data_IF_177105079857
#
_entry.id   IF_177105079857
#
_cell.length_a   1.000
_cell.length_b   1.000
_cell.length_c   1.000
_cell.angle_alpha   90.00
_cell.angle_beta   90.00
_cell.angle_gamma   90.00
#
_symmetry.space_group_name_H-M   'P 1'
#
loop_
_entity.id
_entity.type
_entity.pdbx_description
1 polymer ?
#
# COMPACT_ATOMS: atom_id res chain seq x y z
N UNK A 1 13.53 4.11 -18.30
CA UNK A 1 12.71 3.82 -17.30
C UNK A 1 10.61 4.19 -18.08
N UNK A 2 10.77 5.47 -19.61
CA UNK A 2 9.82 5.61 -19.56
C UNK A 2 8.62 4.82 -20.08
N UNK A 3 9.01 3.34 -20.87
CA UNK A 3 8.57 2.47 -21.44
C UNK A 3 7.79 1.79 -20.18
N UNK A 4 8.30 1.52 -18.83
CA UNK A 4 7.48 1.08 -17.88
C UNK A 4 5.90 1.38 -17.29
N UNK A 5 6.27 2.90 -17.14
CA UNK A 5 5.31 3.72 -16.72
C UNK A 5 3.83 3.94 -18.42
N UNK A 6 4.07 3.63 -18.85
CA UNK A 6 3.43 4.09 -20.37
C UNK A 6 2.38 3.17 -20.23
N UNK A 7 0.82 3.80 -20.38
CA UNK A 7 -0.19 2.69 -20.80
C UNK A 7 -0.67 2.36 -22.43
N UNK A 8 0.88 1.57 -23.05
CA UNK A 8 0.96 1.55 -24.42
C UNK A 8 1.45 0.00 -24.44
N UNK A 9 1.68 -0.74 -25.08
CA UNK A 9 2.00 -1.70 -25.06
C UNK A 9 1.67 -3.06 -24.51
N UNK A 10 1.81 -4.23 -24.99
CA UNK A 10 1.83 -5.53 -23.68
C UNK A 10 2.72 -6.01 -23.02
N UNK A 11 2.54 -6.97 -21.83
CA UNK A 11 3.04 -7.82 -21.47
C UNK A 11 2.61 -9.04 -20.94
N UNK A 12 3.63 -10.38 -20.86
CA UNK A 12 3.30 -11.47 -20.60
C UNK A 12 2.81 -12.05 -19.05
N UNK A 13 2.78 -12.93 -18.56
CA UNK A 13 2.05 -13.40 -17.35
C UNK A 13 3.79 -12.94 -16.55
N UNK A 14 5.32 -13.73 -17.01
CA UNK A 14 5.93 -13.40 -16.39
C UNK A 14 6.54 -11.96 -15.69
N UNK A 15 6.67 -11.38 -16.92
CA UNK A 15 6.76 -9.96 -16.86
C UNK A 15 6.05 -8.89 -15.56
N UNK A 16 4.52 -9.67 -16.21
CA UNK A 16 3.58 -9.01 -14.50
C UNK A 16 3.74 -9.42 -13.53
N UNK A 17 3.93 -10.52 -13.06
CA UNK A 17 4.63 -10.95 -11.83
C UNK A 17 6.06 -10.02 -11.22
N UNK A 18 7.09 -10.05 -12.27
CA UNK A 18 8.00 -9.42 -11.78
C UNK A 18 7.99 -8.01 -11.80
N UNK A 19 6.95 -7.20 -12.82
CA UNK A 19 6.57 -6.10 -12.39
C UNK A 19 5.63 -5.77 -11.31
N UNK A 20 4.51 -6.54 -10.50
CA UNK A 20 4.04 -6.81 -9.39
C UNK A 20 5.35 -6.61 -8.06
N UNK A 21 6.21 -7.93 -8.32
CA UNK A 21 6.66 -7.01 -7.23
C UNK A 21 7.61 -6.42 -7.12
N UNK A 22 7.95 -5.99 -8.37
CA UNK A 22 8.88 -4.39 -8.25
C UNK A 22 8.41 -2.96 -7.83
N UNK A 23 6.89 -3.29 -7.81
CA UNK A 23 5.75 -2.23 -7.05
C UNK A 23 6.33 -2.51 -5.50
N UNK A 24 6.14 -3.45 -5.02
CA UNK A 24 6.71 -3.72 -3.54
C UNK A 24 8.13 -3.40 -3.25
N UNK A 25 9.24 -2.95 -4.27
CA UNK A 25 10.18 -2.44 -4.03
C UNK A 25 10.14 -0.74 -3.93
N UNK A 26 8.79 -0.42 -4.99
CA UNK A 26 8.73 1.04 -4.92
C UNK A 26 8.09 1.59 -4.30
N UNK A 27 7.42 0.75 -3.26
CA UNK A 27 6.37 1.29 -2.21
C UNK A 27 7.63 1.47 -1.14
N UNK A 28 8.70 1.47 -1.12
CA UNK A 28 9.34 1.33 0.08
C UNK A 28 9.49 2.64 0.76
N UNK A 29 9.91 4.09 0.08
CA UNK A 29 9.87 5.38 0.07
C UNK A 29 8.44 5.75 1.29
N UNK A 30 7.14 4.83 0.47
CA UNK A 30 5.81 5.59 1.66
C UNK A 30 5.92 4.70 2.88
N UNK A 31 6.39 3.26 2.78
CA UNK A 31 6.86 2.90 3.99
C UNK A 31 7.69 3.68 5.06
N UNK A 32 8.64 3.90 4.29
CA UNK A 32 9.65 4.83 5.05
C UNK A 32 9.17 6.03 5.77
N UNK A 33 8.34 7.05 4.68
CA UNK A 33 7.82 7.84 5.57
C UNK A 33 6.53 7.67 6.53
N UNK A 34 5.76 6.12 6.45
CA UNK A 34 5.03 5.82 7.30
C UNK A 34 5.50 5.88 8.90
N UNK A 35 6.56 5.19 8.62
CA UNK A 35 8.06 4.57 9.54
C UNK A 35 8.26 6.18 10.34
N UNK A 36 8.66 6.97 9.45
CA UNK A 36 9.57 8.04 9.94
C UNK A 36 8.43 8.79 10.95
N UNK A 37 6.90 8.93 10.27
CA UNK A 37 6.09 9.50 10.73
C UNK A 37 5.50 8.64 12.30
N UNK A 38 5.42 7.65 12.10
CA UNK A 38 4.81 6.93 13.55
C UNK A 38 6.20 7.24 14.44
N UNK A 39 7.44 6.87 14.24
CA UNK A 39 8.62 7.46 14.90
C UNK A 39 8.75 8.28 15.79
N UNK A 40 8.54 9.79 14.92
CA UNK A 40 8.31 11.16 15.29
C UNK A 40 7.18 11.32 16.42
N UNK A 41 5.69 10.56 15.93
CA UNK A 41 4.92 10.57 16.80
C UNK A 41 5.01 10.02 18.66
N UNK A 42 5.69 8.47 18.16
CA UNK A 42 6.02 8.14 19.80
C UNK A 42 7.03 9.30 20.62
N UNK A 43 7.95 9.39 19.68
CA UNK A 43 9.25 10.61 20.09
C UNK A 43 8.63 11.27 20.94
N UNK A 44 7.49 12.16 20.00
CA UNK A 44 6.78 13.40 21.57
C UNK A 44 5.74 12.78 22.34
N UNK A 45 5.97 11.89 22.94
CA UNK A 45 5.15 10.77 23.59
C UNK A 45 6.42 10.20 25.02
N UNK A 46 7.22 10.17 24.49
CA UNK A 46 8.51 9.45 25.27
C UNK A 46 9.46 11.22 25.85
N UNK A 47 8.23 11.32 27.16
CA UNK A 47 8.73 12.36 28.00
C UNK A 47 10.36 11.95 28.43
N UNK A 48 10.99 12.50 29.04
CA UNK A 48 12.37 12.94 29.13
C UNK A 48 13.73 12.17 28.59
N UNK A 49 13.02 11.52 27.32
CA UNK A 49 14.01 11.12 26.71
C UNK A 49 14.67 12.01 25.71
N UNK A 50 15.99 12.54 26.59
CA UNK A 50 17.32 13.32 25.94
C UNK A 50 18.08 12.34 24.93
N UNK A 51 18.50 12.62 23.93
CA UNK A 51 19.23 12.11 22.86
C UNK A 51 20.73 12.11 23.48
N UNK A 52 20.73 13.43 24.50
CA UNK A 52 22.42 13.60 24.58
C UNK A 52 22.58 12.74 26.13
N UNK A 53 21.83 12.48 26.63
CA UNK A 53 22.01 11.50 27.65
C UNK A 53 21.81 9.86 27.42
N UNK A 54 21.22 9.43 25.96
CA UNK A 54 20.97 8.11 25.78
C UNK A 54 21.96 7.24 25.94
N UNK A 55 23.21 7.50 25.88
CA UNK A 55 24.67 6.84 25.93
C UNK A 55 24.58 6.23 27.76
N UNK A 56 23.49 6.93 28.39
CA UNK A 56 23.90 6.23 29.91
C UNK A 56 22.46 4.99 30.19
N UNK A 57 22.03 4.80 29.40
CA UNK A 57 20.70 4.29 29.59
C UNK A 57 20.52 2.77 29.32
N UNK A 58 19.88 2.40 30.13
CA UNK A 58 19.85 1.01 30.29
C UNK A 58 18.75 0.35 28.97
N UNK A 59 18.80 -1.08 28.79
CA UNK A 59 17.99 -1.28 28.40
C UNK A 59 16.54 -1.72 28.96
N UNK A 60 16.55 -1.49 30.07
CA UNK A 60 15.26 -1.71 30.78
C UNK A 60 14.81 -0.28 30.90
N UNK A 61 15.47 0.50 31.71
CA UNK A 61 15.04 2.10 31.33
C UNK A 61 14.42 2.62 29.82
N UNK A 62 15.23 2.29 29.07
CA UNK A 62 14.87 2.93 27.26
C UNK A 62 13.26 1.75 27.39
N UNK A 63 13.54 0.36 27.93
CA UNK A 63 12.06 -0.21 27.27
C UNK A 63 11.18 0.41 28.59
N UNK A 64 11.32 0.91 29.31
CA UNK A 64 10.21 1.48 30.04
C UNK A 64 9.69 3.18 29.85
N UNK A 65 10.23 3.75 29.50
CA UNK A 65 10.14 4.98 28.60
C UNK A 65 9.03 4.81 27.10
N UNK A 66 9.44 3.64 26.53
CA UNK A 66 8.64 3.33 25.50
C UNK A 66 7.33 2.82 25.61
N UNK A 67 7.64 1.78 26.68
CA UNK A 67 5.87 1.58 27.32
C UNK A 67 4.96 2.60 27.80
N UNK A 68 5.90 3.31 28.79
CA UNK A 68 4.77 4.35 28.91
C UNK A 68 4.53 5.23 27.66
N UNK A 69 5.33 5.78 26.78
CA UNK A 69 4.75 6.29 25.50
C UNK A 69 3.49 5.79 24.79
N UNK A 70 3.71 4.33 24.98
CA UNK A 70 2.90 3.46 24.24
C UNK A 70 1.63 3.44 25.17
N UNK A 71 1.52 3.14 26.57
CA UNK A 71 0.60 3.63 27.00
C UNK A 71 -0.23 4.91 27.33
N UNK A 72 0.53 6.43 26.91
CA UNK A 72 -0.23 7.40 26.99
C UNK A 72 -0.90 7.40 25.72
N UNK A 73 -0.35 6.89 24.67
CA UNK A 73 -0.97 6.83 23.43
C UNK A 73 -2.20 6.06 23.19
N UNK A 74 -2.28 4.81 23.74
CA UNK A 74 -3.42 4.12 23.73
C UNK A 74 -4.40 4.84 24.59
N UNK A 75 -4.09 5.31 25.59
CA UNK A 75 -5.18 6.13 26.75
C UNK A 75 -5.77 7.08 25.90
N UNK A 76 -4.60 8.51 25.43
CA UNK A 76 -5.90 9.39 24.43
C UNK A 76 -6.61 8.93 23.61
N UNK A 77 -6.15 8.02 22.60
CA UNK A 77 -6.61 7.05 21.52
C UNK A 77 -8.06 6.14 21.87
N UNK A 78 -8.15 5.98 23.47
CA UNK A 78 -9.39 5.47 23.72
C UNK A 78 -10.27 6.20 24.17
N UNK A 79 -9.73 8.07 24.35
CA UNK A 79 -10.83 9.48 25.06
C UNK A 79 -11.36 9.61 24.31
N UNK A 80 -10.24 10.22 22.78
CA UNK A 80 -11.11 11.12 22.24
C UNK A 80 -11.01 10.19 20.64
N UNK A 81 -10.98 8.87 20.74
CA UNK A 81 -10.85 8.02 19.71
C UNK A 81 -10.18 8.11 18.29
N UNK A 82 -9.75 6.95 17.45
CA UNK A 82 -8.56 6.67 16.83
C UNK A 82 -8.62 7.72 15.57
N UNK A 83 -9.57 8.44 14.93
CA UNK A 83 -9.59 9.32 13.93
C UNK A 83 -9.47 10.68 14.43
N UNK A 84 -9.90 10.92 15.45
CA UNK A 84 -9.75 11.92 16.28
C UNK A 84 -7.71 12.03 16.64
N UNK A 85 -7.62 11.83 17.30
CA UNK A 85 -6.43 11.54 17.72
C UNK A 85 -5.44 11.39 16.48
N UNK A 86 -5.71 11.09 15.23
CA UNK A 86 -4.42 10.29 14.32
C UNK A 86 -4.56 12.42 13.52
N UNK A 87 -5.93 13.02 13.69
CA UNK A 87 -6.21 14.16 12.93
C UNK A 87 -5.32 15.14 13.74
N UNK A 88 -5.36 15.00 15.15
CA UNK A 88 -4.10 15.78 15.96
C UNK A 88 -2.71 15.71 15.81
N UNK A 89 -2.36 14.52 15.48
CA UNK A 89 -1.57 14.18 15.96
C UNK A 89 -0.72 14.20 14.29
N UNK A 90 -1.34 14.01 13.32
CA UNK A 90 -0.95 14.07 12.03
C UNK A 90 -1.09 15.53 11.24
N UNK A 91 0.44 15.91 10.90
CA UNK A 91 0.16 17.49 10.01
C UNK A 91 -0.35 17.14 8.93
N UNK A 92 -0.37 18.34 7.95
CA UNK A 92 -0.47 18.57 6.70
C UNK A 92 0.22 18.42 5.67
N UNK A 93 1.76 18.61 6.08
CA UNK A 93 2.69 18.17 5.48
C UNK A 93 3.23 16.50 5.53
N UNK A 94 3.04 15.96 6.49
CA UNK A 94 2.65 14.37 6.77
C UNK A 94 1.82 14.30 5.98
N UNK A 95 0.82 14.09 6.16
CA UNK A 95 -0.59 13.96 4.84
C UNK A 95 0.02 14.16 3.45
N UNK A 96 0.54 15.44 3.11
CA UNK A 96 0.59 15.63 2.06
C UNK A 96 2.26 14.47 1.00
N UNK A 97 2.87 14.28 2.12
CA UNK A 97 4.01 13.95 1.84
C UNK A 97 3.91 11.93 1.51
N UNK A 98 2.73 11.51 2.43
CA UNK A 98 2.86 10.15 2.14
C UNK A 98 1.49 9.84 0.93
N UNK A 99 0.98 11.09 1.02
CA UNK A 99 0.16 10.99 -0.62
C UNK A 99 1.16 11.05 -1.64
N UNK A 100 1.86 12.01 -1.98
CA UNK A 100 2.98 12.36 -2.61
C UNK A 100 3.52 10.67 -2.98
N UNK A 101 4.08 10.25 -2.29
CA UNK A 101 4.70 8.97 -2.15
C UNK A 101 4.22 7.62 -3.08
N UNK A 102 2.57 7.59 -2.75
CA UNK A 102 2.08 6.07 -3.70
C UNK A 102 2.18 7.13 -4.96
N UNK A 103 1.80 8.19 -5.39
CA UNK A 103 1.64 8.18 -6.25
C UNK A 103 2.53 7.53 -7.58
N UNK A 104 3.47 7.03 -7.51
CA UNK A 104 4.73 6.32 -8.51
C UNK A 104 4.23 4.90 -7.97
N UNK A 105 3.90 4.39 -7.59
CA UNK A 105 3.35 3.17 -6.89
C UNK A 105 1.93 2.86 -7.16
N UNK A 106 1.08 3.57 -7.43
CA UNK A 106 -0.24 3.78 -8.43
C UNK A 106 -0.35 3.97 -9.57
N UNK A 107 0.57 4.37 -9.99
CA UNK A 107 0.52 5.00 -11.71
C UNK A 107 1.35 3.92 -12.28
N UNK A 108 2.66 3.15 -11.74
CA UNK A 108 3.42 1.72 -12.06
C UNK A 108 1.97 0.38 -11.85
N UNK A 109 1.38 0.67 -11.20
CA UNK A 109 0.93 -0.36 -11.13
C UNK A 109 -0.11 -0.63 -11.99
N UNK A 110 -1.13 0.83 -12.32
CA UNK A 110 -2.21 0.74 -13.60
C UNK A 110 -1.57 0.38 -14.37
N UNK A 111 -0.53 0.97 -15.21
CA UNK A 111 0.43 0.77 -16.28
C UNK A 111 0.61 -0.93 -16.28
N UNK A 112 1.16 -1.40 -14.97
CA UNK A 112 1.09 -2.63 -15.32
C UNK A 112 0.08 -3.60 -15.59
N UNK A 113 -0.88 -3.62 -14.82
CA UNK A 113 -2.44 -4.35 -15.04
C UNK A 113 -3.01 -3.51 -16.88
N UNK A 114 -3.02 -2.51 -17.09
CA UNK A 114 -3.37 -2.09 -18.19
C UNK A 114 -2.56 -3.08 -19.30
N UNK A 115 -0.84 -2.99 -19.03
CA UNK A 115 -0.43 -3.57 -20.25
C UNK A 115 -0.85 -5.30 -20.18
N UNK A 116 -0.96 -5.37 -19.48
CA UNK A 116 -1.32 -6.94 -19.00
C UNK A 116 -2.78 -7.64 -19.53
N UNK A 117 -3.87 -6.46 -19.06
CA UNK A 117 -5.07 -6.52 -20.02
C UNK A 117 -5.08 -6.34 -21.38
N UNK A 118 -4.31 -5.43 -21.79
CA UNK A 118 -4.30 -5.39 -23.09
C UNK A 118 -3.65 -6.43 -24.24
N UNK A 119 -2.69 -7.14 -23.77
CA UNK A 119 -2.22 -8.49 -24.22
C UNK A 119 -3.66 -9.30 -24.11
N UNK A 120 -4.59 -9.74 -23.12
CA UNK A 120 -5.25 -10.89 -22.83
C UNK A 120 -6.17 -10.00 -23.70
N UNK A 121 -6.94 -8.78 -23.79
CA UNK A 121 -8.03 -8.20 -24.31
C UNK A 121 -8.09 -7.57 -25.10
N UNK A 122 -6.79 -7.82 -26.47
CA UNK A 122 -6.28 -6.94 -27.45
C UNK A 122 -8.13 -5.84 -27.91
N UNK A 123 -8.48 -6.46 -28.36
CA UNK A 123 -9.53 -5.91 -29.12
C UNK A 123 -10.55 -4.65 -27.83
N UNK A 124 -10.52 -4.70 -26.79
CA UNK A 124 -12.19 -4.20 -26.31
C UNK A 124 -10.65 -4.22 -24.84
N UNK A 125 -9.57 -3.85 -25.18
CA UNK A 125 -8.42 -3.33 -24.29
C UNK A 125 -8.86 -2.57 -22.89
N UNK A 126 -9.52 -1.43 -23.37
CA UNK A 126 -10.18 0.27 -22.58
C UNK A 126 -11.14 -0.71 -21.81
N UNK A 127 -12.32 -1.02 -22.43
CA UNK A 127 -12.99 -1.79 -21.82
C UNK A 127 -13.38 -2.76 -20.55
N UNK A 128 -11.95 -3.55 -20.99
CA UNK A 128 -11.71 -5.02 -20.15
C UNK A 128 -11.02 -4.37 -18.87
N UNK A 129 -10.09 -3.53 -19.26
CA UNK A 129 -9.55 -2.61 -18.03
C UNK A 129 -10.12 -1.97 -17.23
N UNK A 130 -11.14 -1.04 -17.60
CA UNK A 130 -11.81 -0.62 -16.69
C UNK A 130 -12.92 -1.36 -15.84
N UNK A 131 -13.19 -2.76 -16.68
CA UNK A 131 -13.95 -3.51 -15.98
C UNK A 131 -12.92 -3.96 -15.36
N UNK A 132 -12.17 -4.52 -15.25
CA UNK A 132 -11.12 -5.37 -14.01
C UNK A 132 -10.93 -4.40 -12.83
N UNK A 133 -11.12 -2.98 -12.86
CA UNK A 133 -10.13 -2.04 -11.78
C UNK A 133 -11.43 -2.07 -11.45
N UNK A 134 -13.01 -1.58 -11.52
CA UNK A 134 -14.54 -2.21 -10.99
C UNK A 134 -14.61 -2.88 -10.25
N UNK A 135 -14.02 -4.22 -11.01
CA UNK A 135 -14.52 -5.05 -10.12
C UNK A 135 -13.20 -5.53 -9.01
N UNK A 136 -11.71 -5.11 -9.13
CA UNK A 136 -11.54 -5.08 -7.83
C UNK A 136 -11.81 -4.38 -6.73
N UNK A 137 -11.87 -2.94 -7.04
CA UNK A 137 -12.75 -1.78 -6.27
C UNK A 137 -13.13 -2.57 -5.62
N UNK A 138 -14.30 -3.01 -6.18
CA UNK A 138 -15.72 -3.19 -5.64
C UNK A 138 -15.83 -4.50 -4.70
N UNK A 139 -14.43 -5.29 -4.87
CA UNK A 139 -14.24 -6.62 -3.55
C UNK A 139 -13.71 -5.98 -2.96
N UNK A 140 -12.67 -5.00 -2.80
CA UNK A 140 -11.79 -4.11 -1.59
C UNK A 140 -13.00 -3.73 -1.10
N UNK A 141 -13.74 -3.13 -1.42
CA UNK A 141 -14.74 -2.32 -0.72
C UNK A 141 -16.06 -2.80 -0.36
N UNK A 142 -16.32 -4.33 -1.01
CA UNK A 142 -17.56 -4.92 -0.13
C UNK A 142 -16.64 -5.93 0.98
N UNK A 143 -15.28 -6.16 0.58
CA UNK A 143 -14.76 -7.18 1.98
C UNK A 143 -14.43 -6.40 3.06
N UNK A 144 -14.04 -5.21 2.61
CA UNK A 144 -13.73 -4.13 3.98
C UNK A 144 -14.60 -3.49 4.65
N UNK A 145 -15.96 -3.28 3.66
CA UNK A 145 -16.63 -2.88 4.85
C UNK A 145 -18.17 -3.64 5.04
N UNK A 146 -17.68 -5.45 4.83
CA UNK A 146 -18.42 -6.26 5.11
C UNK A 146 -18.10 -6.15 6.67
N UNK A 147 -19.38 -6.20 7.73
CA UNK A 147 -19.00 -7.03 9.33
C UNK A 147 -19.36 -8.72 8.85
N UNK A 148 -18.61 -9.06 7.80
CA UNK A 148 -18.92 -10.91 7.56
C UNK A 148 -17.29 -11.48 7.19
N UNK A 149 -16.66 -12.03 8.30
CA UNK A 149 -15.34 -12.20 7.82
C UNK A 149 -15.12 -13.17 6.73
N UNK A 150 -16.25 -14.32 6.69
CA UNK A 150 -16.38 -15.17 5.25
C UNK A 150 -16.80 -14.13 4.29
N UNK A 151 -17.24 -13.78 4.06
CA UNK A 151 -17.44 -12.31 2.65
C UNK A 151 -16.00 -11.68 2.45
N UNK A 152 -15.32 -11.14 3.84
CA UNK A 152 -14.18 -10.79 3.84
C UNK A 152 -13.11 -11.52 2.79
N UNK A 153 -13.10 -12.83 3.44
CA UNK A 153 -12.41 -13.72 2.66
C UNK A 153 -13.08 -14.21 1.14
N UNK A 154 -13.75 -14.73 1.10
CA UNK A 154 -14.52 -14.67 -0.38
C UNK A 154 -13.91 -13.30 -1.37
N UNK A 155 -14.40 -12.72 -1.26
CA UNK A 155 -13.76 -11.39 -1.82
C UNK A 155 -12.00 -11.43 -1.99
N UNK A 156 -11.16 -11.59 -1.10
CA UNK A 156 -10.39 -11.71 -1.15
C UNK A 156 -9.55 -13.21 -2.21
N UNK A 157 -10.15 -13.95 -2.05
CA UNK A 157 -9.86 -15.16 -2.67
C UNK A 157 -10.05 -15.01 -4.23
N UNK A 158 -11.28 -13.88 -4.18
CA UNK A 158 -12.18 -13.57 -5.99
C UNK A 158 -10.96 -13.01 -6.36
N UNK A 159 -10.62 -11.72 -5.75
CA UNK A 159 -9.28 -10.74 -6.01
C UNK A 159 -8.02 -11.92 -6.47
N UNK A 160 -7.55 -12.35 -5.46
CA UNK A 160 -6.46 -13.07 -5.89
C UNK A 160 -6.78 -14.21 -7.27
N UNK A 161 -7.99 -14.98 -7.79
CA UNK A 161 -8.93 -15.38 -8.57
C UNK A 161 -8.49 -14.34 -9.88
N UNK A 162 -8.54 -13.43 -9.55
CA UNK A 162 -8.36 -12.38 -10.60
C UNK A 162 -7.18 -12.25 -11.37
N UNK A 163 -6.05 -11.88 -9.76
CA UNK A 163 -4.53 -11.78 -10.42
C UNK A 163 -3.87 -13.21 -10.90
N UNK A 164 -4.47 -14.42 -10.68
CA UNK A 164 -3.44 -15.67 -10.65
C UNK A 164 -4.37 -15.84 -12.18
N UNK A 165 -5.63 -15.62 -12.88
CA UNK A 165 -5.89 -15.23 -14.09
C UNK A 165 -5.06 -14.52 -15.08
N UNK A 166 -4.56 -12.95 -14.72
CA UNK A 166 -3.52 -12.56 -15.54
C UNK A 166 -2.37 -13.11 -15.33
N UNK A 167 -1.93 -13.42 -14.54
CA UNK A 167 -0.91 -14.42 -14.40
C UNK A 167 -0.71 -15.52 -15.13
N UNK A 168 -1.40 -16.62 -15.23
CA UNK A 168 -1.58 -17.75 -15.81
C UNK A 168 -2.01 -17.48 -17.42
N UNK A 169 -2.93 -16.96 -18.10
CA UNK A 169 -3.18 -17.21 -19.17
C UNK A 169 -2.64 -16.67 -20.32
N UNK A 170 -2.51 -17.39 -20.96
CA UNK A 170 -2.11 -17.19 -22.39
C UNK A 170 -2.63 -15.88 -23.16
N UNK A 171 -1.54 -15.23 -23.61
CA UNK A 171 -2.42 -14.30 -24.72
C UNK A 171 -2.26 -14.35 -25.56
N UNK A 172 -3.62 -13.82 -26.58
CA UNK A 172 -3.75 -14.30 -28.10
C UNK A 172 -2.57 -13.76 -29.10
N UNK A 173 -1.80 -12.64 -28.77
CA UNK A 173 -0.54 -11.80 -29.15
C UNK A 173 0.54 -12.62 -28.62
N UNK A 174 1.13 -12.80 -29.75
CA UNK A 174 2.66 -14.17 -29.72
C UNK A 174 4.18 -12.94 -29.53
N UNK A 175 4.15 -11.65 -29.66
CA UNK A 175 4.77 -10.79 -29.14
C UNK A 175 4.63 -9.59 -28.40
N UNK A 176 5.38 -9.52 -27.50
CA UNK A 176 5.28 -8.47 -26.03
C UNK A 176 6.69 -7.20 -26.27
N UNK A 177 6.16 -6.07 -25.92
CA UNK A 177 6.62 -5.12 -26.07
C UNK A 177 7.51 -4.62 -25.02
N UNK A 178 7.55 -5.50 -23.76
CA UNK A 178 8.33 -5.14 -22.63
C UNK A 178 8.04 -6.45 -21.46
#
# INVERSE_FOLDING_TARGET
MKKFFQFKGTINGSSFILRTLFTIVLSIPFIGLCIAWISSTVFNYMDGFDFSNADGMSMAESNAIGEEAGRKIAEEMMEIGPMEWLSENISAIWIISIVISLIPVIWFSLATYYKRVSALFHSKRVKAFIGFMIAEATLDIVGLTSDNDALYWICMLLSTGIFAYLVFSNSPIGEHDG
#
